data_IF_276192833006
#
_entry.id   IF_276192833006
#
_cell.length_a   1.000
_cell.length_b   1.000
_cell.length_c   1.000
_cell.angle_alpha   90.00
_cell.angle_beta   90.00
_cell.angle_gamma   90.00
#
_symmetry.space_group_name_H-M   'P 1'
#
loop_
_entity.id
_entity.type
_entity.pdbx_description
1 polymer ?
#
# COMPACT_ATOMS: atom_id res chain seq x y z
N UNK A 1 -10.24 29.37 -37.19
CA UNK A 1 -8.92 29.67 -36.14
C UNK A 1 -10.06 30.36 -35.50
N UNK A 2 -10.68 29.73 -34.26
CA UNK A 2 -11.13 30.50 -33.72
C UNK A 2 -10.71 31.71 -32.53
N UNK A 3 -11.69 32.20 -32.29
CA UNK A 3 -11.60 33.98 -31.82
C UNK A 3 -10.75 33.98 -30.00
N UNK A 4 -9.96 32.92 -29.90
CA UNK A 4 -9.68 32.95 -29.03
C UNK A 4 -7.81 32.58 -28.99
N UNK A 5 -7.26 32.33 -30.31
CA UNK A 5 -5.46 31.90 -30.60
C UNK A 5 -4.91 32.78 -29.67
N UNK A 6 -5.39 33.93 -29.43
CA UNK A 6 -4.42 35.14 -29.00
C UNK A 6 -4.01 35.11 -27.01
N UNK A 7 -4.64 33.94 -26.60
CA UNK A 7 -4.49 33.77 -24.93
C UNK A 7 -3.11 32.21 -24.85
N UNK A 8 -2.47 31.92 -25.96
CA UNK A 8 -1.79 31.09 -26.09
C UNK A 8 -0.52 31.22 -25.21
N UNK A 9 -0.11 30.83 -24.45
CA UNK A 9 1.13 31.27 -23.57
C UNK A 9 2.48 30.75 -24.83
N UNK A 10 3.04 31.32 -25.18
CA UNK A 10 4.41 30.85 -25.73
C UNK A 10 5.66 30.14 -24.68
N UNK A 11 5.29 28.83 -25.09
CA UNK A 11 6.68 28.21 -24.35
C UNK A 11 7.23 28.71 -23.72
N UNK A 12 7.80 28.90 -22.30
CA UNK A 12 8.19 29.83 -21.53
C UNK A 12 9.80 28.62 -21.55
N UNK A 13 10.94 29.64 -21.81
CA UNK A 13 12.21 29.03 -21.50
C UNK A 13 12.22 28.41 -19.86
N UNK A 14 12.55 26.82 -19.64
CA UNK A 14 12.55 26.28 -18.76
C UNK A 14 10.68 25.39 -18.04
N UNK A 15 10.01 25.25 -19.30
CA UNK A 15 8.76 24.52 -19.12
C UNK A 15 9.06 23.20 -18.66
N UNK A 16 8.33 22.34 -18.20
CA UNK A 16 8.63 20.85 -18.45
C UNK A 16 7.59 20.52 -19.23
N UNK A 17 6.07 20.41 -19.40
CA UNK A 17 5.53 20.20 -20.15
C UNK A 17 5.67 21.36 -21.63
N UNK A 18 6.04 21.21 -22.35
CA UNK A 18 5.81 21.89 -23.65
C UNK A 18 4.29 21.62 -24.50
N UNK A 19 4.23 22.78 -24.98
CA UNK A 19 2.58 22.67 -25.84
C UNK A 19 2.25 21.97 -26.65
N UNK A 20 3.67 21.26 -27.47
CA UNK A 20 3.38 20.37 -28.32
C UNK A 20 3.37 18.54 -27.62
N UNK A 21 4.31 18.63 -26.39
CA UNK A 21 3.83 17.45 -25.65
C UNK A 21 2.93 17.31 -25.15
N UNK A 22 2.38 18.40 -24.64
CA UNK A 22 0.72 18.35 -23.78
C UNK A 22 -0.31 17.96 -25.07
N UNK A 23 -0.17 18.67 -26.31
CA UNK A 23 -1.78 18.17 -27.25
C UNK A 23 -1.08 16.78 -27.34
N UNK A 24 -0.27 16.17 -27.98
CA UNK A 24 0.49 14.81 -28.11
C UNK A 24 -0.21 13.50 -27.13
N UNK A 25 0.33 14.27 -25.81
CA UNK A 25 -0.40 13.49 -24.76
C UNK A 25 -1.77 13.35 -24.98
N UNK A 26 -2.23 14.46 -24.75
CA UNK A 26 -3.55 14.62 -24.53
C UNK A 26 -4.30 13.60 -25.49
N UNK A 27 -4.03 13.60 -26.96
CA UNK A 27 -4.66 12.88 -27.59
C UNK A 27 -4.68 11.51 -27.95
N UNK A 28 -3.17 11.22 -27.12
CA UNK A 28 -2.87 9.74 -26.74
C UNK A 28 -4.09 9.22 -25.44
N UNK A 29 -3.80 10.32 -24.62
CA UNK A 29 -4.44 9.66 -23.40
C UNK A 29 -6.66 9.34 -23.73
N UNK A 30 -6.80 10.51 -24.47
CA UNK A 30 -7.79 10.22 -25.39
C UNK A 30 -8.22 9.11 -25.90
N UNK A 31 -7.63 8.72 -26.73
CA UNK A 31 -7.17 7.54 -27.31
C UNK A 31 -7.23 6.06 -26.16
N UNK A 32 -6.15 6.15 -25.51
CA UNK A 32 -6.36 5.16 -24.18
C UNK A 32 -7.50 4.85 -23.46
N UNK A 33 -8.30 6.02 -22.91
CA UNK A 33 -9.19 6.25 -22.56
C UNK A 33 -10.38 5.19 -22.64
N UNK A 34 -10.75 5.40 -24.40
CA UNK A 34 -11.94 4.75 -24.95
C UNK A 34 -10.84 3.37 -25.54
N UNK A 35 -9.91 2.99 -25.44
CA UNK A 35 -9.56 1.40 -25.51
C UNK A 35 -9.68 0.78 -23.73
N UNK A 36 -9.33 1.76 -23.08
CA UNK A 36 -9.43 1.05 -21.45
C UNK A 36 -10.97 0.63 -21.26
N UNK A 37 -12.00 1.49 -21.62
CA UNK A 37 -13.27 1.21 -21.53
C UNK A 37 -13.62 0.09 -22.45
N UNK A 38 -13.27 -0.06 -23.65
CA UNK A 38 -13.62 -1.32 -24.48
C UNK A 38 -13.53 -2.85 -23.83
N UNK A 39 -11.95 -2.73 -22.95
CA UNK A 39 -11.61 -3.60 -21.90
C UNK A 39 -12.44 -3.89 -21.08
N UNK A 40 -12.46 -3.04 -20.27
CA UNK A 40 -13.53 -2.60 -19.36
C UNK A 40 -14.82 -3.72 -19.46
N UNK A 41 -15.34 -2.75 -21.12
CA UNK A 41 -16.23 -3.76 -21.17
C UNK A 41 -16.28 -5.09 -21.57
N UNK A 42 -15.49 -5.69 -22.03
CA UNK A 42 -14.79 -7.12 -22.51
C UNK A 42 -15.13 -7.87 -20.87
N UNK A 43 -14.66 -7.48 -19.56
CA UNK A 43 -14.63 -7.72 -18.72
C UNK A 43 -15.99 -7.44 -17.91
N UNK A 44 -17.39 -7.30 -18.25
CA UNK A 44 -18.36 -6.99 -17.56
C UNK A 44 -18.74 -5.85 -16.71
N UNK A 45 -17.85 -4.77 -16.96
CA UNK A 45 -18.21 -3.77 -16.08
C UNK A 45 -18.95 -2.90 -17.02
N UNK A 46 -20.33 -2.81 -16.48
CA UNK A 46 -21.26 -1.97 -17.30
C UNK A 46 -21.25 -0.37 -17.42
N UNK A 47 -21.84 0.25 -18.04
CA UNK A 47 -21.55 1.90 -18.28
C UNK A 47 -22.12 2.33 -17.05
N UNK A 48 -23.12 2.26 -16.27
CA UNK A 48 -23.47 2.67 -14.95
C UNK A 48 -22.70 2.07 -13.66
N UNK A 49 -21.83 1.33 -13.87
CA UNK A 49 -21.12 0.82 -12.54
C UNK A 49 -20.24 2.12 -12.78
N UNK A 50 -20.33 2.47 -10.94
CA UNK A 50 -19.15 3.68 -10.53
C UNK A 50 -17.96 3.18 -9.68
N UNK A 51 -16.78 3.25 -10.14
CA UNK A 51 -15.46 2.93 -10.14
C UNK A 51 -14.52 4.25 -10.02
N UNK A 52 -13.65 3.87 -8.79
CA UNK A 52 -12.29 5.50 -8.94
C UNK A 52 -11.43 5.22 -9.68
N UNK A 53 -11.00 5.79 -10.03
CA UNK A 53 -9.67 6.02 -11.10
C UNK A 53 -8.39 6.74 -10.23
N UNK A 54 -7.66 5.36 -10.18
CA UNK A 54 -6.01 5.93 -9.66
C UNK A 54 -5.50 6.95 -10.94
N UNK A 55 -4.78 8.11 -10.91
CA UNK A 55 -4.09 8.90 -11.51
C UNK A 55 -2.86 9.08 -11.44
N UNK A 56 -2.20 9.15 -12.40
CA UNK A 56 -0.62 9.77 -12.19
C UNK A 56 -0.17 10.65 -12.67
N UNK A 57 0.76 12.05 -12.26
CA UNK A 57 1.57 12.83 -12.60
C UNK A 57 2.60 12.90 -12.53
N UNK A 58 3.90 13.28 -13.42
CA UNK A 58 5.19 13.70 -13.27
C UNK A 58 5.19 14.99 -13.28
N UNK A 59 6.84 15.75 -12.58
CA UNK A 59 6.80 17.20 -12.78
C UNK A 59 8.06 17.18 -12.34
N UNK A 60 9.45 17.97 -12.46
CA UNK A 60 10.75 18.80 -12.58
C UNK A 60 10.81 18.97 -10.98
N UNK A 61 9.73 19.51 -10.30
CA UNK A 61 10.14 20.07 -8.88
C UNK A 61 9.20 20.13 -8.09
N UNK A 62 9.68 19.71 -6.99
CA UNK A 62 8.54 19.63 -5.51
C UNK A 62 7.39 20.73 -5.61
N UNK A 63 7.44 22.08 -5.43
CA UNK A 63 6.84 23.37 -5.86
C UNK A 63 5.24 23.03 -6.93
N UNK A 64 5.90 22.45 -8.20
CA UNK A 64 4.84 22.49 -8.82
C UNK A 64 4.16 21.04 -8.34
N UNK A 65 4.63 20.09 -8.23
CA UNK A 65 3.52 18.81 -8.04
C UNK A 65 3.30 19.11 -6.53
N UNK A 66 3.70 20.04 -5.48
CA UNK A 66 2.76 20.50 -4.25
C UNK A 66 1.47 20.82 -5.11
N UNK A 67 1.50 22.20 -5.78
CA UNK A 67 0.55 22.80 -6.58
C UNK A 67 -0.03 22.55 -7.04
N UNK A 68 -0.04 21.34 -8.06
CA UNK A 68 -0.89 20.60 -8.72
C UNK A 68 -1.82 19.52 -7.64
N UNK A 69 -1.01 19.09 -6.54
CA UNK A 69 -1.62 18.13 -5.64
C UNK A 69 -2.75 18.67 -4.66
N UNK A 70 -2.48 20.87 -4.41
CA UNK A 70 -3.37 21.17 -3.70
C UNK A 70 -4.63 21.83 -4.71
N UNK A 71 -4.55 21.63 -6.06
CA UNK A 71 -5.34 21.61 -7.02
C UNK A 71 -6.83 20.46 -7.07
N UNK A 72 -5.85 19.34 -6.77
CA UNK A 72 -6.62 17.92 -7.05
C UNK A 72 -7.86 17.76 -5.83
N UNK A 73 -6.95 17.86 -4.33
CA UNK A 73 -7.44 18.03 -3.84
C UNK A 73 -8.50 18.78 -3.55
N UNK A 74 -9.21 19.91 -4.07
CA UNK A 74 -9.88 20.68 -4.01
C UNK A 74 -11.28 19.86 -4.81
N UNK A 75 -10.87 19.00 -5.96
CA UNK A 75 -11.75 18.14 -6.73
C UNK A 75 -12.12 16.70 -5.23
N UNK A 76 -12.09 16.56 -4.20
CA UNK A 76 -12.38 15.74 -3.20
C UNK A 76 -11.82 14.47 -3.68
N UNK A 77 -10.93 14.51 -4.10
CA UNK A 77 -9.81 13.43 -4.77
C UNK A 77 -8.72 13.61 -3.53
N UNK A 78 -8.39 12.11 -3.08
CA UNK A 78 -6.83 11.66 -2.32
C UNK A 78 -5.97 12.05 -3.56
N UNK A 79 -5.30 12.64 -2.64
CA UNK A 79 -3.91 13.11 -2.89
C UNK A 79 -2.61 12.69 -2.38
N UNK A 80 -1.67 12.57 -2.89
CA UNK A 80 -0.29 12.30 -2.52
C UNK A 80 0.64 12.89 -3.51
N UNK A 81 1.95 13.05 -2.63
CA UNK A 81 3.17 13.57 -4.09
C UNK A 81 4.58 13.29 -3.54
N UNK A 82 5.53 13.41 -4.20
CA UNK A 82 6.67 13.12 -3.18
C UNK A 82 7.91 12.77 -4.71
N UNK A 83 9.34 12.46 -4.48
CA UNK A 83 9.96 12.07 -5.17
C UNK A 83 9.80 10.61 -5.75
N UNK A 84 9.83 10.37 -7.10
CA UNK A 84 9.07 9.51 -8.27
C UNK A 84 10.13 8.28 -8.25
N UNK A 85 9.93 7.00 -7.53
CA UNK A 85 10.70 5.68 -7.15
C UNK A 85 11.78 5.12 -8.25
N UNK A 86 11.29 5.65 -9.53
CA UNK A 86 11.85 5.12 -10.64
C UNK A 86 12.63 6.34 -11.42
N UNK A 87 12.90 7.60 -10.66
CA UNK A 87 13.46 9.16 -11.32
C UNK A 87 13.56 10.02 -10.00
N UNK A 88 14.64 9.47 -9.19
CA UNK A 88 14.93 10.63 -8.03
C UNK A 88 15.05 12.13 -9.03
N UNK A 89 14.81 12.15 -10.29
CA UNK A 89 14.75 14.10 -10.58
C UNK A 89 13.34 14.08 -11.04
N UNK A 90 12.31 13.48 -10.72
CA UNK A 90 10.77 13.65 -11.06
C UNK A 90 10.17 13.27 -9.56
N UNK A 91 8.91 14.27 -9.80
CA UNK A 91 8.34 14.01 -8.60
C UNK A 91 6.84 13.66 -9.08
N UNK A 92 6.48 12.95 -8.12
CA UNK A 92 5.18 11.87 -8.61
C UNK A 92 3.60 12.68 -7.57
N UNK A 93 2.76 12.97 -8.68
CA UNK A 93 1.58 13.27 -7.87
C UNK A 93 0.65 12.29 -8.29
N UNK A 94 0.09 10.94 -7.60
CA UNK A 94 -0.93 10.28 -7.75
C UNK A 94 -1.85 10.19 -6.66
N UNK A 95 -2.89 9.62 -6.56
CA UNK A 95 -4.17 9.35 -5.74
C UNK A 95 -5.48 8.96 -6.26
N UNK A 96 -6.57 9.20 -5.83
CA UNK A 96 -7.87 8.29 -6.84
C UNK A 96 -8.53 9.24 -6.70
N UNK A 97 -9.94 9.08 -7.68
CA UNK A 97 -10.88 9.59 -7.95
C UNK A 97 -12.04 9.88 -6.90
N UNK A 98 -13.05 10.56 -6.64
CA UNK A 98 -14.52 10.17 -6.16
C UNK A 98 -14.69 8.73 -7.30
N UNK A 99 -15.31 8.06 -6.38
CA UNK A 99 -16.44 7.10 -7.63
C UNK A 99 -16.97 8.14 -8.62
N UNK A 100 -17.12 7.44 -9.92
CA UNK A 100 -17.57 7.94 -11.43
C UNK A 100 -18.04 7.16 -11.88
N UNK A 101 -19.10 7.28 -12.94
CA UNK A 101 -20.20 6.38 -13.58
C UNK A 101 -18.72 6.47 -15.08
N UNK A 102 -18.76 4.79 -15.12
CA UNK A 102 -17.22 4.58 -16.28
C UNK A 102 -18.63 4.21 -17.48
N UNK A 103 -19.08 5.68 -17.72
CA UNK A 103 -19.40 6.18 -19.24
C UNK A 103 -18.51 6.88 -19.83
N UNK A 104 -18.62 6.57 -21.02
CA UNK A 104 -17.45 6.63 -22.13
C UNK A 104 -17.34 8.29 -21.95
N UNK A 105 -18.61 9.42 -22.06
CA UNK A 105 -18.31 10.61 -22.34
C UNK A 105 -17.35 11.20 -20.58
N UNK A 106 -18.13 10.57 -19.77
CA UNK A 106 -17.58 10.81 -18.68
C UNK A 106 -16.07 10.90 -18.19
N UNK A 107 -15.55 8.91 -18.33
CA UNK A 107 -14.42 9.19 -18.48
C UNK A 107 -13.61 9.67 -19.26
N UNK A 108 -13.71 10.06 -20.70
CA UNK A 108 -13.30 11.23 -21.42
C UNK A 108 -13.60 12.19 -21.08
N UNK A 109 -14.02 12.78 -20.36
CA UNK A 109 -14.27 14.38 -20.55
C UNK A 109 -12.87 14.66 -19.23
N UNK A 110 -13.30 13.38 -18.07
CA UNK A 110 -12.15 13.25 -17.28
C UNK A 110 -10.48 13.66 -17.44
N UNK A 111 -10.25 12.39 -18.31
CA UNK A 111 -9.30 12.16 -19.01
C UNK A 111 -9.22 13.71 -19.41
N UNK A 112 -9.72 14.24 -20.15
CA UNK A 112 -8.99 15.46 -20.79
C UNK A 112 -8.63 16.82 -19.80
N UNK A 113 -9.95 16.78 -19.05
CA UNK A 113 -10.04 17.66 -17.83
C UNK A 113 -8.38 17.44 -17.01
N UNK A 114 -8.43 16.37 -16.73
CA UNK A 114 -7.17 16.06 -16.24
C UNK A 114 -5.34 16.16 -17.32
N UNK A 115 -5.83 15.93 -18.11
CA UNK A 115 -4.36 16.13 -19.20
C UNK A 115 -4.24 18.13 -19.37
N UNK A 116 -5.10 18.86 -19.36
CA UNK A 116 -5.55 20.19 -19.05
C UNK A 116 -4.95 21.26 -17.67
N UNK A 117 -5.58 20.33 -17.15
CA UNK A 117 -5.18 20.56 -15.40
C UNK A 117 -3.31 20.35 -15.22
N UNK A 118 -3.40 18.85 -15.43
CA UNK A 118 -1.41 19.00 -15.28
C UNK A 118 -1.00 20.14 -15.88
N UNK A 119 -1.20 20.36 -17.53
CA UNK A 119 -0.68 21.06 -18.15
C UNK A 119 -0.45 22.28 -17.24
N UNK A 120 -1.51 23.10 -17.04
CA UNK A 120 -1.55 24.71 -16.23
C UNK A 120 -0.88 24.27 -15.16
N UNK A 121 -0.58 23.10 -14.57
CA UNK A 121 0.90 23.47 -13.48
C UNK A 121 2.01 23.03 -13.82
N UNK A 122 2.17 22.68 -15.44
CA UNK A 122 3.38 22.71 -15.56
C UNK A 122 4.04 20.85 -15.36
N UNK A 123 2.81 20.09 -15.15
CA UNK A 123 2.78 18.94 -14.75
C UNK A 123 2.51 17.66 -16.28
N UNK A 124 3.30 17.00 -16.29
CA UNK A 124 2.81 15.74 -17.41
C UNK A 124 1.38 14.79 -16.94
N UNK A 125 0.20 14.75 -17.24
CA UNK A 125 -0.24 13.32 -16.97
C UNK A 125 0.00 11.74 -17.55
N UNK A 126 0.88 11.19 -16.61
CA UNK A 126 0.96 9.81 -17.58
C UNK A 126 -0.10 9.27 -17.84
N UNK A 127 -0.91 8.73 -17.07
CA UNK A 127 -2.32 8.31 -16.96
C UNK A 127 -3.02 7.37 -16.14
N UNK A 128 -3.66 6.81 -16.04
CA UNK A 128 -4.62 6.44 -14.85
C UNK A 128 -5.32 4.87 -14.91
N UNK A 129 -5.39 4.10 -14.12
CA UNK A 129 -5.96 2.98 -14.41
C UNK A 129 -7.25 2.78 -13.13
N UNK A 130 -7.96 1.77 -13.21
CA UNK A 130 -9.19 0.95 -12.61
C UNK A 130 -8.82 -0.22 -12.40
N UNK A 131 -9.52 -0.83 -11.15
CA UNK A 131 -9.99 -1.95 -10.62
C UNK A 131 -11.01 -2.06 -11.00
N UNK A 132 -11.80 -3.45 -11.81
CA UNK A 132 -13.29 -3.59 -12.18
C UNK A 132 -13.67 -4.39 -10.60
N UNK A 133 -13.24 -4.88 -9.70
CA UNK A 133 -13.80 -5.19 -9.04
C UNK A 133 -13.63 -4.27 -7.42
N UNK A 134 -13.77 -3.09 -7.59
CA UNK A 134 -14.18 -2.22 -6.31
C UNK A 134 -15.24 -2.42 -5.05
N UNK A 135 -16.17 -3.11 -5.80
CA UNK A 135 -17.22 -3.02 -4.92
C UNK A 135 -17.04 -4.20 -4.15
N UNK A 136 -15.54 -5.56 -4.10
CA UNK A 136 -15.66 -6.30 -3.21
C UNK A 136 -14.78 -6.20 -2.25
N UNK A 137 -14.81 -4.79 -1.69
CA UNK A 137 -14.87 -4.34 -0.08
C UNK A 137 -14.49 -2.82 -0.34
N UNK A 138 -15.56 -1.85 0.78
CA UNK A 138 -15.64 -0.60 1.02
C UNK A 138 -14.77 -0.70 2.08
N UNK A 139 -13.48 -0.51 1.62
CA UNK A 139 -12.13 0.42 2.00
C UNK A 139 -11.06 0.04 1.11
N UNK A 140 -10.23 1.12 0.98
CA UNK A 140 -9.80 2.35 0.75
C UNK A 140 -8.78 2.63 -0.51
N UNK A 141 -8.22 3.69 -0.11
CA UNK A 141 -6.65 3.85 -0.23
C UNK A 141 -5.80 3.38 0.80
N UNK A 142 -5.86 2.40 1.27
CA UNK A 142 -5.51 1.53 2.06
C UNK A 142 -4.70 0.80 1.04
N UNK A 143 -3.42 0.95 0.63
CA UNK A 143 -2.65 -0.60 0.26
C UNK A 143 -2.77 -1.59 1.15
N UNK A 144 -2.95 -2.59 0.63
CA UNK A 144 -3.41 -4.13 0.64
C UNK A 144 -2.92 -4.37 2.30
N UNK A 145 -1.57 -3.80 2.68
CA UNK A 145 -1.40 -3.47 4.06
C UNK A 145 -2.58 -3.81 5.06
N UNK A 146 -3.94 -2.87 5.46
CA UNK A 146 -4.71 -3.37 6.32
C UNK A 146 -5.64 -4.25 6.26
N UNK A 147 -5.35 -5.01 5.25
CA UNK A 147 -6.30 -5.56 4.77
C UNK A 147 -5.96 -7.07 4.53
N UNK A 148 -4.76 -7.24 4.27
CA UNK A 148 -3.44 -8.31 4.45
C UNK A 148 -3.50 -8.38 6.35
N UNK A 149 -2.87 -7.66 6.90
CA UNK A 149 -2.56 -7.20 8.39
C UNK A 149 -4.52 -7.82 9.25
N UNK A 150 -5.60 -7.64 8.58
CA UNK A 150 -6.62 -7.39 9.38
C UNK A 150 -7.14 -9.59 9.29
N UNK A 151 -6.69 -9.57 7.79
CA UNK A 151 -6.61 -11.19 7.77
C UNK A 151 -5.82 -12.22 8.16
N UNK A 152 -4.54 -11.45 8.63
CA UNK A 152 -3.48 -12.06 9.45
C UNK A 152 -4.47 -12.73 10.91
N UNK A 153 -4.76 -11.16 11.57
CA UNK A 153 -5.21 -11.68 12.73
C UNK A 153 -6.57 -12.43 12.82
N UNK A 154 -7.55 -12.38 11.76
CA UNK A 154 -8.29 -13.30 12.11
C UNK A 154 -8.43 -14.64 11.53
N UNK A 155 -6.93 -15.29 11.01
CA UNK A 155 -6.29 -16.41 11.19
C UNK A 155 -6.77 -17.47 12.26
N UNK A 156 -7.54 -18.50 12.26
CA UNK A 156 -7.98 -19.59 12.77
C UNK A 156 -7.35 -20.38 12.95
N UNK A 157 -6.65 -21.42 13.89
CA UNK A 157 -6.15 -22.64 13.92
C UNK A 157 -6.43 -23.49 12.92
N UNK A 158 -7.82 -23.74 12.68
CA UNK A 158 -8.57 -24.69 12.28
C UNK A 158 -8.40 -24.56 10.38
N UNK A 159 -8.15 -22.95 9.72
CA UNK A 159 -8.08 -22.49 9.01
C UNK A 159 -6.47 -22.79 8.69
N UNK A 160 -5.52 -23.14 9.74
CA UNK A 160 -4.05 -23.71 9.17
C UNK A 160 -3.99 -25.16 9.55
N UNK A 161 -4.94 -25.87 9.86
CA UNK A 161 -5.06 -27.38 9.77
C UNK A 161 -4.46 -27.70 11.26
N UNK A 162 -4.66 -26.78 12.27
CA UNK A 162 -3.92 -27.20 13.71
C UNK A 162 -4.84 -27.71 14.48
N UNK A 163 -4.57 -28.88 15.16
CA UNK A 163 -5.48 -29.04 16.13
C UNK A 163 -4.82 -29.00 17.46
N UNK A 164 -5.36 -27.60 18.27
CA UNK A 164 -5.01 -27.34 19.60
C UNK A 164 -5.32 -27.86 20.80
N UNK A 165 -4.91 -27.91 21.35
CA UNK A 165 -5.20 -28.77 23.11
C UNK A 165 -5.75 -27.44 23.51
N UNK A 166 -7.06 -28.33 24.20
CA UNK A 166 -8.23 -27.06 25.14
C UNK A 166 -7.84 -26.81 26.53
N UNK A 167 -6.75 -27.86 26.83
CA UNK A 167 -6.85 -27.44 28.16
C UNK A 167 -5.01 -26.59 29.00
N UNK A 168 -4.51 -25.77 27.84
CA UNK A 168 -3.20 -25.13 27.91
C UNK A 168 -3.83 -23.88 26.70
N UNK A 169 -3.16 -22.54 27.14
CA UNK A 169 -2.95 -21.26 26.36
C UNK A 169 -1.85 -21.79 24.74
N UNK A 170 -2.42 -21.84 24.07
CA UNK A 170 -1.18 -22.06 23.22
C UNK A 170 -1.03 -21.01 21.67
N UNK A 171 0.21 -20.49 21.46
CA UNK A 171 0.69 -19.51 21.11
C UNK A 171 0.64 -20.16 19.42
N UNK A 172 -0.23 -20.11 18.64
CA UNK A 172 -0.15 -20.46 17.19
C UNK A 172 0.25 -19.66 16.03
N UNK A 173 0.14 -18.59 16.93
CA UNK A 173 1.08 -17.52 15.47
C UNK A 173 1.39 -15.97 16.41
N UNK A 174 2.07 -15.53 15.58
CA UNK A 174 2.94 -13.93 16.05
C UNK A 174 2.39 -12.60 15.19
N UNK A 175 2.59 -11.78 14.81
CA UNK A 175 2.19 -10.71 14.33
C UNK A 175 3.06 -9.71 14.85
N UNK A 176 3.88 -9.28 14.27
CA UNK A 176 4.88 -8.42 14.73
C UNK A 176 4.78 -6.82 13.86
N UNK A 177 4.49 -6.13 14.51
CA UNK A 177 4.07 -4.36 13.87
C UNK A 177 5.07 -3.86 14.47
N UNK A 178 6.00 -3.32 13.41
CA UNK A 178 6.83 -2.39 13.51
C UNK A 178 6.86 -0.96 12.62
N UNK A 179 7.01 -0.08 13.79
CA UNK A 179 7.22 1.62 13.02
C UNK A 179 8.70 1.79 12.55
N UNK A 180 8.72 2.27 11.52
CA UNK A 180 10.05 2.80 10.77
C UNK A 180 9.92 3.68 10.36
N UNK A 181 10.08 5.02 10.57
CA UNK A 181 10.22 6.43 10.08
C UNK A 181 8.93 6.73 9.23
N UNK A 182 7.34 6.70 9.55
CA UNK A 182 6.48 7.30 8.96
C UNK A 182 5.82 6.21 8.65
N UNK A 183 6.37 4.58 8.25
CA UNK A 183 5.69 3.31 8.02
C UNK A 183 6.07 2.47 9.03
N UNK A 184 5.22 0.95 8.25
CA UNK A 184 4.76 0.33 9.47
C UNK A 184 5.50 -0.90 8.46
N UNK A 185 5.89 -1.89 9.03
CA UNK A 185 6.16 -3.17 8.74
C UNK A 185 5.67 -4.05 9.50
N UNK A 186 4.48 -5.14 9.11
CA UNK A 186 4.03 -6.20 9.74
C UNK A 186 4.62 -7.81 9.29
N UNK A 187 5.35 -8.63 10.11
CA UNK A 187 5.41 -9.78 10.22
C UNK A 187 4.76 -10.47 10.74
N UNK A 188 4.43 -11.43 10.12
CA UNK A 188 3.54 -12.53 10.13
C UNK A 188 3.81 -13.90 10.15
N UNK A 189 3.93 -14.84 11.41
CA UNK A 189 4.49 -15.94 11.59
C UNK A 189 3.48 -16.89 12.25
N UNK A 190 3.11 -17.67 11.62
CA UNK A 190 2.68 -19.21 12.03
C UNK A 190 3.20 -20.32 12.18
N UNK A 191 2.44 -21.59 13.11
CA UNK A 191 3.04 -22.62 13.72
C UNK A 191 3.16 -23.47 12.00
N UNK A 192 2.43 -23.56 11.62
CA UNK A 192 2.82 -24.04 10.24
C UNK A 192 3.92 -23.87 9.75
N UNK A 193 4.73 -22.78 9.60
CA UNK A 193 5.47 -22.51 9.08
C UNK A 193 5.09 -20.83 8.06
N UNK A 194 3.92 -20.87 7.98
CA UNK A 194 3.36 -19.74 7.02
C UNK A 194 4.24 -18.79 7.84
N UNK A 195 4.38 -17.59 6.64
CA UNK A 195 5.10 -16.30 6.85
C UNK A 195 4.85 -15.20 5.86
N UNK A 196 5.02 -13.94 6.30
CA UNK A 196 4.81 -12.78 5.68
C UNK A 196 4.85 -11.71 5.65
N UNK A 197 5.52 -10.68 4.84
CA UNK A 197 5.67 -9.23 5.19
C UNK A 197 5.25 -8.37 4.50
N UNK A 198 4.12 -7.40 5.23
CA UNK A 198 3.54 -6.75 4.69
C UNK A 198 4.05 -4.76 5.22
N UNK A 199 3.64 -4.11 4.17
CA UNK A 199 4.25 -2.74 4.80
C UNK A 199 3.63 -1.73 4.60
N UNK A 200 3.31 -1.02 4.73
CA UNK A 200 2.01 0.26 4.60
C UNK A 200 2.78 1.06 3.89
N UNK A 201 4.00 1.70 3.47
CA UNK A 201 4.18 2.13 2.50
C UNK A 201 4.03 1.53 1.12
N UNK A 202 3.42 0.49 0.85
CA UNK A 202 3.03 -0.54 0.02
C UNK A 202 3.76 -1.49 -0.29
N UNK A 203 3.37 -2.97 -1.20
CA UNK A 203 4.09 -3.64 -1.14
C UNK A 203 4.51 -5.18 -0.56
N UNK A 204 5.14 -5.88 -0.19
CA UNK A 204 5.78 -6.84 0.71
C UNK A 204 5.91 -8.33 0.17
N UNK A 205 5.53 -9.20 0.92
CA UNK A 205 6.11 -10.81 0.15
C UNK A 205 5.16 -11.30 1.36
N UNK A 206 3.50 -11.65 0.13
CA UNK A 206 2.92 -12.78 0.74
C UNK A 206 3.03 -13.89 0.26
N UNK A 207 2.81 -14.84 1.72
CA UNK A 207 3.50 -16.58 1.24
C UNK A 207 5.19 -16.52 1.25
N UNK A 208 6.09 -16.50 2.33
CA UNK A 208 7.39 -17.17 1.74
C UNK A 208 7.22 -18.10 2.58
N UNK A 209 6.41 -19.00 3.57
CA UNK A 209 6.52 -20.00 4.16
C UNK A 209 7.13 -21.33 3.13
N UNK A 210 6.42 -21.18 1.84
CA UNK A 210 6.97 -22.37 1.06
C UNK A 210 8.46 -22.67 1.21
N UNK A 211 9.24 -21.10 1.24
CA UNK A 211 10.90 -21.42 1.18
C UNK A 211 10.82 -22.11 2.48
N UNK A 212 11.92 -23.40 2.70
CA UNK A 212 13.02 -23.73 4.00
C UNK A 212 13.42 -23.21 5.25
N UNK A 213 13.84 -22.04 4.65
CA UNK A 213 14.40 -20.87 5.66
C UNK A 213 13.67 -20.16 6.63
N UNK A 214 12.65 -19.74 5.55
CA UNK A 214 11.79 -18.72 6.26
C UNK A 214 10.59 -19.71 7.09
N UNK A 215 10.07 -21.00 6.18
CA UNK A 215 9.24 -21.86 7.04
C UNK A 215 9.87 -21.73 8.39
N UNK A 216 10.96 -22.49 8.61
CA UNK A 216 12.16 -22.50 9.99
C UNK A 216 12.48 -21.95 10.48
N UNK A 217 12.44 -20.38 10.15
CA UNK A 217 12.43 -19.06 11.19
C UNK A 217 10.90 -18.88 11.90
N UNK A 218 9.98 -18.90 10.38
CA UNK A 218 8.61 -19.30 11.43
C UNK A 218 8.13 -19.81 12.01
N UNK A 219 8.61 -21.10 12.67
CA UNK A 219 8.33 -21.83 13.48
C UNK A 219 9.37 -21.77 14.82
N UNK A 220 10.90 -21.29 14.55
CA UNK A 220 11.18 -20.57 15.48
C UNK A 220 10.97 -19.42 16.54
N UNK A 221 10.06 -18.48 15.85
CA UNK A 221 9.76 -17.37 16.47
C UNK A 221 8.24 -17.88 16.89
N UNK A 222 7.56 -18.73 16.67
CA UNK A 222 5.88 -18.84 16.81
C UNK A 222 6.23 -20.03 18.34
N UNK A 223 7.33 -20.55 18.27
CA UNK A 223 7.65 -21.29 19.63
C UNK A 223 8.41 -20.68 20.44
N UNK A 224 9.33 -19.54 20.36
CA UNK A 224 9.63 -19.00 21.09
C UNK A 224 8.54 -17.89 21.81
N UNK A 225 7.66 -17.66 21.31
CA UNK A 225 6.62 -16.23 21.53
C UNK A 225 5.59 -17.03 22.43
N UNK A 226 6.17 -18.22 22.75
CA UNK A 226 5.08 -19.20 23.65
C UNK A 226 5.94 -18.83 25.19
N UNK A 227 6.74 -18.70 25.74
CA UNK A 227 7.64 -18.10 26.45
C UNK A 227 7.99 -16.96 26.89
N UNK A 228 7.04 -16.08 26.09
CA UNK A 228 6.16 -14.74 26.35
C UNK A 228 5.28 -14.32 26.36
N UNK A 229 4.43 -15.34 26.79
CA UNK A 229 3.01 -15.15 26.82
C UNK A 229 2.20 -14.80 28.47
N UNK A 230 3.64 -14.57 29.34
CA UNK A 230 3.21 -14.73 30.86
C UNK A 230 3.75 -13.04 30.93
N UNK A 231 4.21 -12.35 29.67
CA UNK A 231 4.63 -11.21 29.82
C UNK A 231 3.66 -10.09 29.05
N UNK A 232 2.93 -10.97 28.08
CA UNK A 232 2.09 -10.52 27.54
C UNK A 232 0.56 -9.96 28.30
N UNK A 233 -0.33 -8.88 27.74
CA UNK A 233 -1.55 -9.01 28.67
C UNK A 233 -2.37 -9.25 27.04
N UNK A 234 -3.51 -10.32 27.60
CA UNK A 234 -4.53 -10.31 26.81
C UNK A 234 -5.56 -8.98 26.08
N UNK A 235 -5.85 -8.62 25.31
CA UNK A 235 -6.33 -7.84 24.17
C UNK A 235 -7.30 -8.10 23.15
N UNK A 236 -8.18 -7.18 22.52
CA UNK A 236 -9.33 -7.36 21.76
C UNK A 236 -8.74 -6.44 21.21
N UNK A 237 -8.02 -5.48 21.05
CA UNK A 237 -7.22 -3.98 20.55
C UNK A 237 -6.23 -4.58 19.43
N UNK A 238 -6.31 -4.30 18.22
CA UNK A 238 -5.13 -4.76 17.11
C UNK A 238 -3.96 -3.00 16.76
N UNK A 239 -4.39 -2.53 17.66
CA UNK A 239 -3.77 -0.94 17.38
C UNK A 239 -2.70 -1.29 16.47
N UNK A 240 -2.04 -0.38 15.39
CA UNK A 240 -1.21 0.03 15.10
C UNK A 240 0.05 0.75 15.95
N UNK A 241 1.08 0.32 15.93
CA UNK A 241 2.32 1.17 16.66
C UNK A 241 2.37 2.89 16.46
N UNK A 242 2.67 3.22 17.72
CA UNK A 242 2.97 4.76 17.41
C UNK A 242 4.90 4.71 17.41
N UNK A 243 4.79 6.16 16.51
CA UNK A 243 6.31 6.38 16.43
C UNK A 243 7.40 5.76 17.06
N UNK A 244 8.47 4.99 16.84
CA UNK A 244 9.58 4.86 17.67
C UNK A 244 8.78 3.05 18.03
N UNK A 245 7.93 2.84 18.25
CA UNK A 245 7.43 1.55 19.08
C UNK A 245 7.39 0.38 18.49
N UNK A 246 7.33 -0.65 19.11
CA UNK A 246 7.22 -2.00 18.44
C UNK A 246 6.13 -2.83 19.40
N UNK A 247 5.30 -3.79 17.85
CA UNK A 247 4.06 -4.34 18.97
C UNK A 247 4.19 -5.74 18.73
N UNK A 248 3.94 -6.93 19.48
CA UNK A 248 4.18 -8.35 19.54
C UNK A 248 2.77 -8.92 20.09
N UNK A 249 2.26 -9.47 18.54
CA UNK A 249 1.05 -9.33 19.04
C UNK A 249 0.97 -11.33 19.09
N UNK A 250 0.36 -12.01 19.89
CA UNK A 250 0.61 -13.39 20.12
C UNK A 250 -0.80 -14.24 19.75
N UNK A 251 -1.19 -14.84 19.01
CA UNK A 251 -2.70 -15.26 18.36
C UNK A 251 -2.31 -16.50 19.38
N UNK A 252 -3.51 -16.72 20.10
CA UNK A 252 -3.37 -18.45 21.10
C UNK A 252 -5.34 -18.46 20.65
N UNK A 253 -5.16 -19.80 21.11
CA UNK A 253 -6.59 -20.53 21.15
C UNK A 253 -7.42 -20.04 22.45
N UNK A 254 -7.10 -18.97 23.72
CA UNK A 254 -7.41 -18.20 24.08
C UNK A 254 -6.97 -16.76 24.13
N UNK A 255 -7.74 -16.26 22.62
CA UNK A 255 -7.55 -15.02 21.84
C UNK A 255 -6.11 -14.36 21.70
N UNK A 256 -6.01 -13.62 21.73
CA UNK A 256 -4.40 -12.39 21.23
C UNK A 256 -4.12 -11.81 22.54
N UNK A 257 -2.81 -11.79 22.44
CA UNK A 257 -2.08 -11.52 23.59
C UNK A 257 -1.04 -10.02 22.86
N UNK A 258 -0.89 -9.09 23.68
CA UNK A 258 -0.16 -8.46 23.24
C UNK A 258 1.22 -7.61 23.95
N UNK A 259 2.18 -8.03 23.35
CA UNK A 259 3.50 -6.81 24.31
C UNK A 259 3.90 -6.04 23.50
N UNK A 260 4.23 -4.96 23.74
CA UNK A 260 5.14 -4.19 22.99
C UNK A 260 6.08 -3.30 24.07
N UNK A 261 7.26 -2.61 22.92
CA UNK A 261 8.14 -2.03 23.95
C UNK A 261 8.90 -1.05 22.85
N UNK A 262 9.44 0.13 22.99
CA UNK A 262 10.11 1.21 22.20
C UNK A 262 11.37 0.69 21.46
N UNK A 263 11.67 0.98 20.72
CA UNK A 263 12.79 0.38 19.91
C UNK A 263 14.09 0.94 20.53
N UNK A 264 14.25 2.23 21.13
CA UNK A 264 15.64 2.36 22.07
C UNK A 264 16.00 1.26 23.14
N UNK A 265 14.70 0.60 23.64
CA UNK A 265 15.33 -0.67 24.74
C UNK A 265 15.77 -1.71 23.78
N UNK A 266 15.05 -2.01 22.68
CA UNK A 266 15.99 -2.96 21.99
C UNK A 266 17.00 -2.74 21.45
N UNK A 267 17.32 -1.39 21.07
CA UNK A 267 18.65 -1.25 20.49
C UNK A 267 19.29 -0.88 21.79
N UNK A 268 19.31 -1.07 23.32
CA UNK A 268 20.56 -0.84 23.92
C UNK A 268 20.22 -2.09 24.76
N UNK A 269 20.06 -2.92 24.40
CA UNK A 269 19.35 -4.53 24.82
C UNK A 269 18.70 -4.48 26.48
N UNK A 270 18.26 -3.79 26.76
CA UNK A 270 17.26 -3.12 28.22
C UNK A 270 15.84 -4.56 27.76
N UNK A 271 15.32 -3.83 26.79
CA UNK A 271 13.89 -4.47 26.74
C UNK A 271 13.54 -6.09 26.94
N UNK A 272 13.23 -6.51 27.65
CA UNK A 272 12.53 -7.96 28.03
C UNK A 272 12.25 -9.03 26.18
N UNK A 273 11.93 -7.80 25.57
CA UNK A 273 11.16 -8.63 24.42
C UNK A 273 12.92 -8.47 23.76
N UNK A 274 13.69 -8.19 23.09
CA UNK A 274 14.99 -8.49 22.49
C UNK A 274 15.13 -9.53 21.42
N UNK A 275 14.85 -11.01 22.47
CA UNK A 275 15.14 -12.28 21.75
C UNK A 275 13.67 -12.52 20.86
N UNK A 276 12.88 -11.90 21.03
CA UNK A 276 11.63 -12.06 19.99
C UNK A 276 11.72 -11.35 18.85
N UNK A 277 11.88 -9.92 19.38
CA UNK A 277 12.55 -9.15 18.35
C UNK A 277 13.37 -9.69 17.34
N UNK A 278 14.77 -10.20 17.75
CA UNK A 278 15.93 -10.72 17.05
C UNK A 278 15.42 -12.02 16.33
N UNK A 279 14.07 -12.63 16.89
CA UNK A 279 13.80 -13.56 16.18
C UNK A 279 12.79 -13.41 14.84
N UNK A 280 12.00 -12.42 15.06
CA UNK A 280 11.13 -11.89 14.19
C UNK A 280 12.05 -10.89 13.20
N UNK A 281 13.19 -10.72 13.50
CA UNK A 281 14.01 -9.83 12.53
C UNK A 281 14.61 -10.90 11.30
N UNK A 282 14.94 -12.33 12.59
CA UNK A 282 15.41 -13.39 11.12
C UNK A 282 14.38 -13.97 10.00
N UNK A 283 12.92 -13.71 10.58
CA UNK A 283 12.39 -14.39 9.41
C UNK A 283 12.01 -12.85 8.45
N UNK A 284 12.28 -11.93 8.80
CA UNK A 284 12.55 -10.82 8.28
C UNK A 284 13.76 -10.83 6.76
N UNK A 285 14.58 -11.09 7.34
CA UNK A 285 15.47 -11.46 6.59
C UNK A 285 15.47 -12.28 5.66
N UNK A 286 14.57 -13.86 5.98
CA UNK A 286 14.68 -15.07 5.34
C UNK A 286 14.17 -14.28 4.19
N UNK A 287 12.62 -13.71 4.50
CA UNK A 287 11.50 -13.56 3.61
C UNK A 287 12.24 -12.70 2.44
N UNK A 288 12.79 -11.55 3.26
CA UNK A 288 13.82 -10.80 1.90
C UNK A 288 14.79 -11.27 1.12
N UNK A 289 15.49 -12.32 1.53
CA UNK A 289 16.41 -13.39 0.65
C UNK A 289 15.53 -14.22 -0.42
N UNK A 290 13.81 -14.12 0.05
CA UNK A 290 13.41 -15.24 -1.60
C UNK A 290 13.50 -14.10 -2.44
N UNK A 291 13.58 -12.67 -2.20
CA UNK A 291 13.15 -12.02 -3.27
C UNK A 291 14.65 -11.20 -3.80
N UNK A 292 15.75 -11.76 -3.09
CA UNK A 292 16.93 -10.83 -4.07
C UNK A 292 17.77 -11.92 -4.91
N UNK A 293 17.21 -13.41 -5.23
CA UNK A 293 18.14 -14.46 -5.97
C UNK A 293 17.33 -14.32 -7.58
N UNK A 294 16.93 -13.10 -7.95
CA UNK A 294 16.41 -13.18 -9.41
C UNK A 294 17.15 -12.16 -10.08
#
# INVERSE_FOLDING_TARGET
MGLFDFLKPKSKSGQFVTEVAFNRNRDKQMQMATQTLDQLRKVNVPVGKELKLEYFFYTNTAEKAERLANEIGKLNYSVRYGISAGDKKLFIITGWTTEMEMADDVVTQWTKHMCELGYQFDCEFDGWGTDPNQDDNEDSLENAFEGLRSMAFSTEPDQLRLALPIDKTVVYGVIMDWEMGGAIATITSYQTGDASLYLSSGGGIIGGGQHENVNNAAKQLVSLAQSFLDKATKTQATTLPTTGQIKFHLLTNNGIYVGHDIMENLEDNSSTWLKLFEEGNRVLTELRMTTEDK
#
